data_IF_490290768731
#
_entry.id   IF_490290768731
#
_cell.length_a   1.000
_cell.length_b   1.000
_cell.length_c   1.000
_cell.angle_alpha   90.00
_cell.angle_beta   90.00
_cell.angle_gamma   90.00
#
_symmetry.space_group_name_H-M   'P 1'
#
loop_
_entity.id
_entity.type
_entity.pdbx_description
1 polymer ?
#
# COMPACT_ATOMS: atom_id res chain seq x y z
N UNK A 1 11.61 -13.20 4.23
CA UNK A 1 11.15 -13.68 2.86
C UNK A 1 9.35 -13.38 3.03
N UNK A 2 8.50 -12.38 3.68
CA UNK A 2 7.04 -12.17 3.86
C UNK A 2 6.61 -11.47 2.07
N UNK A 3 7.72 -10.72 1.84
CA UNK A 3 7.24 -9.62 0.13
C UNK A 3 6.89 -10.36 -0.98
N UNK A 4 7.98 -11.57 -1.44
CA UNK A 4 8.07 -12.21 -2.29
C UNK A 4 6.72 -12.92 -2.42
N UNK A 5 6.29 -13.88 -0.93
CA UNK A 5 5.18 -14.91 -0.99
C UNK A 5 4.19 -14.37 -0.25
N UNK A 6 4.54 -13.25 -0.15
CA UNK A 6 2.76 -13.08 0.59
C UNK A 6 2.18 -11.75 -0.27
N UNK A 7 3.37 -10.27 -0.64
CA UNK A 7 2.40 -9.51 -1.26
C UNK A 7 2.21 -9.93 -2.93
N UNK A 8 3.34 -10.35 -2.91
CA UNK A 8 3.42 -10.61 -4.96
C UNK A 8 2.66 -12.47 -4.66
N UNK A 9 2.08 -13.18 -3.78
CA UNK A 9 1.34 -14.59 -3.82
C UNK A 9 2.16 -14.84 -4.64
N UNK A 10 3.51 -14.70 -5.65
CA UNK A 10 3.88 -16.21 -6.16
C UNK A 10 4.18 -17.24 -5.39
N UNK A 11 4.14 -18.58 -6.14
CA UNK A 11 4.87 -19.62 -5.66
C UNK A 11 6.39 -19.72 -5.59
N UNK A 12 6.73 -20.34 -4.77
CA UNK A 12 8.61 -20.17 -4.59
C UNK A 12 9.18 -20.18 -5.45
N UNK A 13 9.13 -21.21 -6.71
CA UNK A 13 10.05 -21.86 -7.86
C UNK A 13 10.21 -20.42 -8.62
N UNK A 14 8.60 -19.58 -8.39
CA UNK A 14 9.05 -18.66 -9.63
C UNK A 14 9.67 -17.47 -8.90
N UNK A 15 9.70 -17.34 -7.56
CA UNK A 15 10.36 -16.12 -6.84
C UNK A 15 11.68 -16.37 -6.90
N UNK A 16 12.16 -18.02 -6.86
CA UNK A 16 14.13 -17.90 -6.87
C UNK A 16 14.09 -17.89 -8.58
N UNK A 17 13.24 -17.86 -9.45
CA UNK A 17 13.79 -18.18 -10.72
C UNK A 17 13.81 -16.60 -11.40
N UNK A 18 12.88 -15.72 -11.00
CA UNK A 18 12.69 -14.11 -11.01
C UNK A 18 14.70 -13.24 -10.78
N UNK A 19 14.42 -12.60 -11.67
CA UNK A 19 15.90 -11.84 -11.34
C UNK A 19 15.49 -10.14 -10.49
N UNK A 20 16.50 -9.86 -9.38
CA UNK A 20 16.20 -8.57 -9.01
C UNK A 20 15.40 -7.45 -9.85
N UNK A 21 15.38 -7.56 -11.00
CA UNK A 21 15.06 -5.90 -11.62
C UNK A 21 13.53 -6.66 -12.04
N UNK A 22 13.76 -7.78 -11.78
CA UNK A 22 11.54 -8.25 -11.91
C UNK A 22 11.12 -7.92 -10.70
N UNK A 23 11.88 -8.84 -9.81
CA UNK A 23 11.20 -8.06 -8.27
C UNK A 23 10.86 -7.29 -7.69
N UNK A 24 11.86 -6.02 -8.64
CA UNK A 24 11.83 -4.90 -8.47
C UNK A 24 10.70 -3.88 -8.91
N UNK A 25 10.62 -4.70 -10.16
CA UNK A 25 9.44 -3.44 -11.30
C UNK A 25 7.87 -4.40 -9.89
N UNK A 26 8.17 -5.65 -10.18
CA UNK A 26 6.90 -6.29 -9.35
C UNK A 26 6.14 -5.66 -8.01
N UNK A 27 7.31 -4.99 -7.29
CA UNK A 27 7.28 -4.65 -5.81
C UNK A 27 6.83 -3.37 -6.31
N UNK A 28 7.00 -2.43 -7.57
CA UNK A 28 6.62 -0.99 -7.45
C UNK A 28 5.42 -1.03 -7.89
N UNK A 29 4.47 -2.34 -8.42
CA UNK A 29 3.25 -2.58 -9.09
C UNK A 29 2.30 -2.61 -7.83
N UNK A 30 3.14 -3.09 -6.70
CA UNK A 30 2.04 -3.23 -5.21
C UNK A 30 1.79 -2.09 -4.61
N UNK A 31 3.16 -1.26 -4.82
CA UNK A 31 2.71 0.47 -3.90
C UNK A 31 1.52 0.64 -4.12
N UNK A 32 1.12 0.74 -2.77
CA UNK A 32 -0.19 1.81 -3.05
C UNK A 32 0.87 2.89 -3.51
N UNK A 33 -0.27 4.21 -4.27
CA UNK A 33 -0.02 5.01 -4.16
C UNK A 33 0.18 5.75 -3.07
N UNK A 34 1.39 6.60 -2.73
CA UNK A 34 1.46 7.56 -1.46
C UNK A 34 0.41 7.59 -1.28
N UNK A 35 -0.04 7.70 -0.14
CA UNK A 35 -1.38 8.23 0.59
C UNK A 35 -0.80 9.58 0.54
N UNK A 36 -2.38 10.65 0.05
CA UNK A 36 -2.05 11.70 0.14
C UNK A 36 -1.48 12.36 1.50
N UNK A 37 -1.07 14.00 1.61
CA UNK A 37 -0.90 14.19 2.37
C UNK A 37 -1.93 14.50 3.54
N UNK A 38 -1.58 13.77 4.70
CA UNK A 38 -2.42 13.81 5.47
C UNK A 38 -3.21 15.35 5.83
N UNK A 39 -4.66 15.02 5.95
CA UNK A 39 -5.44 16.46 6.35
C UNK A 39 -5.02 17.40 7.44
N UNK A 40 -4.09 18.50 7.16
CA UNK A 40 -4.35 19.09 8.52
C UNK A 40 -5.40 18.97 9.39
N UNK A 41 -4.95 18.91 10.92
CA UNK A 41 -5.93 18.66 11.98
C UNK A 41 -7.18 20.11 11.75
N UNK A 42 -6.88 21.26 11.28
CA UNK A 42 -8.51 21.98 11.21
C UNK A 42 -8.90 21.66 9.92
N UNK A 43 -8.69 21.05 8.88
CA UNK A 43 -9.60 20.43 8.04
C UNK A 43 -10.24 19.13 8.37
N UNK A 44 -9.36 18.10 9.41
CA UNK A 44 -10.29 17.21 9.95
C UNK A 44 -11.50 17.46 10.84
N UNK A 45 -10.81 18.50 12.01
CA UNK A 45 -11.69 18.80 12.65
C UNK A 45 -13.23 19.42 12.50
N UNK A 46 -13.01 19.94 11.07
CA UNK A 46 -13.84 21.10 10.07
C UNK A 46 -14.98 19.26 9.00
N UNK A 47 -14.33 18.58 8.83
CA UNK A 47 -14.93 16.81 7.82
C UNK A 47 -15.55 16.50 9.84
N UNK A 48 -15.01 16.10 10.74
CA UNK A 48 -15.76 15.70 11.66
C UNK A 48 -17.07 16.66 12.52
N UNK A 49 -17.09 17.84 12.22
CA UNK A 49 -18.65 18.45 11.89
C UNK A 49 -19.16 18.52 11.54
N UNK A 50 -19.10 18.04 10.27
CA UNK A 50 -19.80 17.99 9.01
C UNK A 50 -20.36 16.41 9.04
N UNK A 51 -19.67 15.60 9.31
CA UNK A 51 -20.26 14.48 9.54
C UNK A 51 -19.85 13.71 10.85
N UNK A 52 -20.98 14.36 11.74
CA UNK A 52 -21.02 13.40 13.47
C UNK A 52 -21.28 11.66 12.97
N UNK A 53 -20.37 11.54 13.46
CA UNK A 53 -21.27 9.97 13.89
C UNK A 53 -22.17 9.53 14.49
N UNK A 54 -23.29 9.09 14.01
CA UNK A 54 -24.25 9.10 14.24
C UNK A 54 -24.56 8.97 15.97
N UNK A 55 -25.74 8.56 17.04
CA UNK A 55 -26.02 8.55 18.09
C UNK A 55 -25.16 7.60 18.63
#
# INVERSE_FOLDING_TARGET
MAFGLGQLRWPPEIFWAASPREIFAASEALRRAPAGEPPARGTLEALMRDHPDGP
#
